data_IF_781140496367
#
_entry.id   IF_781140496367
#
_cell.length_a   1.000
_cell.length_b   1.000
_cell.length_c   1.000
_cell.angle_alpha   90.00
_cell.angle_beta   90.00
_cell.angle_gamma   90.00
#
_symmetry.space_group_name_H-M   'P 1'
#
loop_
_entity.id
_entity.type
_entity.pdbx_description
1 polymer ?
#
# COMPACT_ATOMS: atom_id res chain seq x y z
N UNK A 1 -1.63 -31.40 -7.45
CA UNK A 1 -2.53 -30.72 -6.99
C UNK A 1 -2.69 -29.15 -7.22
N UNK A 2 -3.95 -28.94 -7.91
CA UNK A 2 -3.77 -27.35 -8.20
C UNK A 2 -3.75 -26.76 -7.23
N UNK A 3 -3.17 -25.77 -6.72
CA UNK A 3 -2.90 -24.80 -6.01
C UNK A 3 -3.56 -23.60 -5.82
N UNK A 4 -4.97 -23.62 -5.61
CA UNK A 4 -6.48 -22.49 -6.20
C UNK A 4 -5.97 -21.61 -4.78
N UNK A 5 -5.56 -20.36 -5.15
CA UNK A 5 -5.51 -18.89 -4.49
C UNK A 5 -6.83 -18.21 -5.05
N UNK A 6 -6.87 -17.54 -4.09
CA UNK A 6 -8.80 -16.70 -3.43
C UNK A 6 -8.19 -15.22 -2.78
N UNK A 7 -8.57 -14.21 -3.75
CA UNK A 7 -8.88 -13.21 -3.16
C UNK A 7 -9.82 -12.98 -2.14
N UNK A 8 -9.48 -13.10 -1.00
CA UNK A 8 -10.71 -12.78 0.33
C UNK A 8 -11.75 -11.68 0.45
N UNK A 9 -10.29 -10.58 0.31
CA UNK A 9 -10.59 -8.80 0.18
C UNK A 9 -9.57 -8.16 -0.81
N UNK A 10 -10.36 -7.06 -1.09
CA UNK A 10 -9.42 -5.83 -1.84
C UNK A 10 -9.71 -4.71 -1.58
N UNK A 11 -9.16 -3.72 -1.21
CA UNK A 11 -9.23 -2.28 -1.60
C UNK A 11 -8.38 -1.49 -2.90
N UNK A 12 -9.34 -0.60 -3.22
CA UNK A 12 -8.80 0.15 -4.64
C UNK A 12 -8.82 1.93 -3.67
N UNK A 13 -8.25 2.24 -3.80
CA UNK A 13 -7.99 3.59 -3.50
C UNK A 13 -7.22 4.15 -5.07
N UNK A 14 -8.30 5.34 -5.83
CA UNK A 14 -7.87 6.08 -7.31
C UNK A 14 -8.11 7.45 -7.07
N UNK A 15 -7.21 8.28 -6.68
CA UNK A 15 -7.49 9.47 -6.44
C UNK A 15 -6.79 10.20 -7.75
N UNK A 16 -6.78 11.64 -8.52
CA UNK A 16 -5.90 11.79 -9.60
C UNK A 16 -6.30 13.29 -9.50
N UNK A 17 -5.24 14.33 -9.04
CA UNK A 17 -5.52 15.80 -8.95
C UNK A 17 -4.98 16.45 -10.01
N UNK A 18 -5.83 17.41 -10.69
CA UNK A 18 -5.60 18.53 -11.21
C UNK A 18 -5.24 19.47 -10.30
N UNK A 19 -3.32 20.30 -10.56
CA UNK A 19 -3.32 21.54 -10.20
C UNK A 19 -4.18 21.97 -10.83
N UNK A 20 -4.90 23.42 -10.76
CA UNK A 20 -5.58 24.18 -11.24
C UNK A 20 -4.96 25.42 -11.89
N UNK A 21 -4.99 25.82 -12.84
CA UNK A 21 -4.58 26.83 -13.80
C UNK A 21 -3.78 28.14 -13.14
N UNK A 22 -2.54 28.92 -13.57
CA UNK A 22 -1.85 29.55 -12.52
C UNK A 22 -2.62 31.15 -12.48
N UNK A 23 -4.04 31.09 -13.24
CA UNK A 23 -4.90 32.06 -13.84
C UNK A 23 -6.01 32.40 -12.75
N UNK A 24 -6.80 31.68 -12.58
CA UNK A 24 -7.91 31.64 -11.96
C UNK A 24 -7.89 32.04 -10.24
N UNK A 25 -8.71 33.01 -9.41
CA UNK A 25 -8.41 33.12 -8.19
C UNK A 25 -9.19 31.94 -7.38
N UNK A 26 -8.27 32.23 -6.67
CA UNK A 26 -8.84 30.81 -5.54
C UNK A 26 -10.04 30.58 -4.79
N UNK A 27 -10.94 29.63 -5.46
CA UNK A 27 -12.08 28.85 -4.23
C UNK A 27 -11.54 28.16 -4.05
N UNK A 28 -11.83 27.69 -1.95
CA UNK A 28 -11.13 26.97 -1.34
C UNK A 28 -11.53 25.72 -1.12
N UNK A 29 -11.98 24.45 -2.18
CA UNK A 29 -11.91 23.05 -2.43
C UNK A 29 -11.08 22.45 -2.65
N UNK A 30 -10.04 22.57 -3.28
CA UNK A 30 -8.32 21.97 -3.39
C UNK A 30 -8.16 21.19 -1.75
N UNK A 31 -8.37 20.14 -1.26
CA UNK A 31 -7.92 19.65 -0.25
C UNK A 31 -6.40 19.02 -0.67
N UNK A 32 -5.45 19.09 -0.12
CA UNK A 32 -4.21 18.66 0.05
C UNK A 32 -4.39 17.10 -0.03
N UNK A 33 -3.63 15.94 -0.52
CA UNK A 33 -3.39 14.62 -0.42
C UNK A 33 -3.44 14.15 0.98
N UNK A 34 -2.67 15.20 1.94
CA UNK A 34 -2.49 14.49 3.33
C UNK A 34 -3.85 15.35 3.88
N UNK A 35 -4.61 16.47 3.71
CA UNK A 35 -5.67 16.86 4.55
C UNK A 35 -7.12 15.23 4.38
N UNK A 36 -6.74 14.90 2.73
CA UNK A 36 -7.56 13.80 3.21
C UNK A 36 -7.39 12.41 3.14
N UNK A 37 -6.25 12.33 3.24
CA UNK A 37 -5.47 10.74 4.48
C UNK A 37 -5.49 10.76 5.64
N UNK A 38 -5.57 12.46 6.40
CA UNK A 38 -6.01 12.73 7.59
C UNK A 38 -7.94 12.63 7.99
N UNK A 39 -8.35 12.97 6.79
CA UNK A 39 -10.13 12.69 6.95
C UNK A 39 -10.53 11.32 6.99
N UNK A 40 -9.78 10.64 5.76
CA UNK A 40 -10.03 8.91 6.26
C UNK A 40 -9.60 8.45 7.19
N UNK A 41 -8.59 8.63 7.88
CA UNK A 41 -7.98 8.15 9.00
C UNK A 41 -9.07 8.16 10.24
N UNK A 42 -9.47 9.63 10.34
CA UNK A 42 -10.06 9.61 11.58
C UNK A 42 -11.73 8.96 11.12
N UNK A 43 -12.33 8.71 9.99
CA UNK A 43 -13.10 8.32 9.66
C UNK A 43 -13.14 6.51 9.78
N UNK A 44 -12.09 6.49 9.53
CA UNK A 44 -12.27 4.74 9.71
C UNK A 44 -12.24 4.43 11.51
N UNK A 45 -12.04 5.48 12.17
CA UNK A 45 -11.85 5.06 13.94
C UNK A 45 -10.69 4.61 14.08
N UNK A 46 -9.32 4.48 13.63
CA UNK A 46 -8.42 4.18 13.48
C UNK A 46 -7.40 4.51 14.65
N UNK A 47 -7.00 3.96 15.53
CA UNK A 47 -5.98 4.37 16.50
C UNK A 47 -4.45 3.46 16.62
N UNK A 48 -3.51 4.53 15.93
CA UNK A 48 -2.45 4.55 15.74
C UNK A 48 -1.68 6.17 15.86
N UNK A 49 -1.23 5.93 16.88
CA UNK A 49 -0.31 7.46 17.28
C UNK A 49 0.81 7.43 16.22
N UNK A 50 1.26 6.45 15.59
CA UNK A 50 2.66 6.80 14.95
C UNK A 50 2.16 7.14 13.14
N UNK A 51 0.77 6.97 13.09
CA UNK A 51 0.34 7.93 11.72
C UNK A 51 0.72 9.33 11.55
N UNK A 52 0.40 10.33 12.47
CA UNK A 52 0.82 11.63 12.52
C UNK A 52 2.49 11.91 11.76
N UNK A 53 3.12 11.13 12.17
CA UNK A 53 4.65 10.96 12.27
C UNK A 53 5.33 10.38 10.46
N UNK A 54 4.31 9.86 10.10
CA UNK A 54 4.38 8.86 8.65
C UNK A 54 4.71 9.66 7.49
N UNK A 55 5.31 9.30 6.53
CA UNK A 55 5.49 10.09 5.08
C UNK A 55 4.13 9.98 4.80
N UNK A 56 3.65 10.52 3.98
CA UNK A 56 2.44 10.81 2.42
C UNK A 56 1.76 8.81 2.38
N UNK A 57 3.08 8.23 1.77
CA UNK A 57 2.88 7.32 1.38
C UNK A 57 2.36 6.13 2.32
N UNK A 58 3.34 6.28 3.65
CA UNK A 58 3.21 5.51 4.24
C UNK A 58 1.82 5.68 5.16
N UNK A 59 1.30 6.98 5.60
CA UNK A 59 -0.08 7.10 5.80
C UNK A 59 -1.41 6.66 4.90
N UNK A 60 -1.01 6.18 3.53
CA UNK A 60 -2.17 5.55 2.81
C UNK A 60 -2.08 4.20 2.70
N UNK A 61 -0.87 3.98 2.71
CA UNK A 61 -0.81 2.62 3.00
C UNK A 61 -1.02 1.88 4.04
N UNK A 62 -0.79 2.59 5.42
CA UNK A 62 -1.79 1.59 6.32
C UNK A 62 -3.38 2.08 6.63
N UNK A 63 -3.78 3.18 5.95
CA UNK A 63 -5.01 3.18 5.82
C UNK A 63 -5.89 1.90 4.79
N UNK A 64 -5.25 1.63 3.96
CA UNK A 64 -5.50 0.70 2.51
C UNK A 64 -5.29 -0.38 3.56
N UNK A 65 -3.97 -0.50 4.56
CA UNK A 65 -3.93 -2.36 5.21
C UNK A 65 -5.07 -2.27 6.15
N UNK A 66 -5.60 -1.15 6.60
CA UNK A 66 -6.99 -1.45 7.62
C UNK A 66 -7.83 -1.63 7.08
N UNK A 67 -8.37 -1.00 6.18
CA UNK A 67 -9.41 -1.46 5.51
C UNK A 67 -9.30 -2.71 4.91
N UNK A 68 -8.17 -3.22 4.71
CA UNK A 68 -7.97 -4.77 4.00
C UNK A 68 -8.31 -5.95 5.20
N UNK A 69 -7.91 -5.48 6.41
CA UNK A 69 -7.22 -6.38 7.59
C UNK A 69 -8.49 -6.35 8.49
N UNK A 70 -9.28 -5.31 8.36
CA UNK A 70 -10.30 -5.06 9.78
C UNK A 70 -11.75 -6.18 9.75
N UNK A 71 -11.62 -6.59 8.16
CA UNK A 71 -13.10 -7.13 7.61
C UNK A 71 -12.61 -8.47 7.87
N UNK A 72 -11.28 -8.84 7.94
CA UNK A 72 -11.06 -10.04 7.86
C UNK A 72 -11.23 -10.90 9.32
N UNK A 73 -11.34 -12.26 9.27
CA UNK A 73 -11.57 -12.60 10.69
C UNK A 73 -10.14 -13.57 10.79
N UNK A 74 -9.00 -13.21 11.34
CA UNK A 74 -8.06 -13.94 11.65
C UNK A 74 -8.55 -15.63 12.06
N UNK A 75 -7.99 -16.31 11.09
CA UNK A 75 -7.62 -17.47 11.00
C UNK A 75 -6.03 -18.01 11.94
N UNK A 76 -6.04 -19.05 13.15
CA UNK A 76 -5.07 -18.92 13.35
C UNK A 76 -3.64 -19.46 12.73
N UNK A 77 -3.42 -18.10 12.07
CA UNK A 77 -2.15 -18.62 11.13
C UNK A 77 -0.86 -17.94 12.08
N UNK A 78 0.39 -18.40 11.43
CA UNK A 78 1.67 -18.02 12.36
C UNK A 78 2.22 -17.10 11.59
N UNK A 79 2.52 -16.31 12.42
CA UNK A 79 2.92 -14.95 12.15
C UNK A 79 4.12 -14.93 11.53
N UNK A 80 4.81 -15.73 10.95
CA UNK A 80 5.83 -16.07 9.66
C UNK A 80 5.40 -16.97 8.50
N UNK A 81 3.90 -16.76 8.39
CA UNK A 81 3.22 -17.57 7.26
C UNK A 81 2.06 -16.60 6.78
N UNK A 82 2.18 -14.84 7.20
CA UNK A 82 1.87 -13.84 6.99
C UNK A 82 3.03 -13.38 6.23
N UNK A 83 2.97 -13.17 4.87
CA UNK A 83 3.94 -12.64 4.00
C UNK A 83 3.36 -11.08 3.12
N UNK A 84 4.40 -10.26 3.00
CA UNK A 84 3.61 -8.61 1.96
C UNK A 84 4.38 -8.94 0.60
N UNK A 85 3.81 -8.79 -0.13
CA UNK A 85 4.51 -8.49 -1.21
C UNK A 85 3.75 -7.03 -2.32
N UNK A 86 4.44 -6.26 -2.15
CA UNK A 86 3.94 -4.53 -2.71
C UNK A 86 4.80 -4.65 -3.99
N UNK A 87 4.45 -3.32 -4.74
CA UNK A 87 5.29 -2.46 -5.25
C UNK A 87 4.57 -1.66 -5.68
N UNK A 88 5.97 -0.34 -6.73
CA UNK A 88 5.00 0.86 -6.56
C UNK A 88 6.22 1.34 -8.01
N UNK A 89 5.84 2.48 -8.41
CA UNK A 89 6.41 2.64 -9.82
C UNK A 89 7.63 4.01 -9.51
N UNK A 90 7.80 5.05 -8.62
CA UNK A 90 8.38 5.91 -7.61
C UNK A 90 9.13 5.97 -6.48
N UNK A 91 9.11 4.40 -6.30
CA UNK A 91 9.76 4.45 -4.91
C UNK A 91 9.23 5.26 -3.69
N UNK A 92 10.25 6.43 -3.33
CA UNK A 92 10.44 7.33 -2.07
C UNK A 92 10.03 8.51 -2.59
N UNK A 93 9.88 8.47 -4.40
CA UNK A 93 10.19 10.31 -4.75
C UNK A 93 9.70 11.13 -4.38
N UNK A 94 8.27 10.81 -3.62
CA UNK A 94 7.87 12.46 -3.43
C UNK A 94 8.60 12.81 -1.91
N UNK A 95 9.12 11.76 -1.03
CA UNK A 95 9.71 11.78 0.26
C UNK A 95 11.38 12.45 -0.09
N UNK A 96 11.60 11.64 -0.92
CA UNK A 96 13.13 12.15 -1.75
C UNK A 96 13.39 13.30 -1.77
N UNK A 97 12.36 14.09 -2.27
CA UNK A 97 12.38 15.39 -3.04
C UNK A 97 12.65 15.92 -1.55
N UNK A 98 11.69 15.80 -0.79
CA UNK A 98 11.16 16.68 0.71
C UNK A 98 12.49 16.94 1.58
N UNK A 99 13.44 14.91 1.24
CA UNK A 99 14.63 15.35 2.28
C UNK A 99 15.64 16.25 1.63
N UNK A 100 15.71 16.16 0.26
CA UNK A 100 16.60 16.86 -0.17
C UNK A 100 16.56 18.29 -0.12
N UNK A 101 15.08 18.58 0.05
CA UNK A 101 15.38 20.45 0.60
C UNK A 101 15.32 20.33 1.88
N UNK A 102 15.25 19.47 3.23
CA UNK A 102 16.02 19.80 4.17
C UNK A 102 17.52 20.20 4.53
N UNK A 103 18.09 19.26 2.86
CA UNK A 103 20.03 18.97 3.38
C UNK A 103 19.85 20.70 2.46
N UNK A 104 19.10 21.60 1.30
CA UNK A 104 20.00 22.47 1.23
C UNK A 104 19.39 23.34 1.64
N UNK A 105 18.19 23.73 2.88
CA UNK A 105 17.66 24.66 3.37
C UNK A 105 17.74 24.82 4.81
N UNK A 106 17.82 23.33 5.35
CA UNK A 106 17.72 23.42 6.71
C UNK A 106 18.76 22.31 7.25
N UNK A 107 18.76 21.77 8.95
CA UNK A 107 19.28 20.85 8.62
C UNK A 107 18.52 19.57 8.35
N UNK A 108 19.83 18.26 7.82
CA UNK A 108 19.13 17.25 7.47
C UNK A 108 18.21 16.33 8.51
N UNK A 109 16.94 15.86 8.06
CA UNK A 109 15.56 15.57 8.91
C UNK A 109 15.99 14.13 9.47
N UNK A 110 16.20 13.51 10.48
CA UNK A 110 16.76 12.30 10.42
C UNK A 110 14.91 11.18 10.32
N UNK A 111 13.91 12.29 10.76
CA UNK A 111 12.85 11.55 10.46
C UNK A 111 11.89 11.29 9.21
N UNK A 112 12.47 12.17 8.38
CA UNK A 112 12.24 11.96 6.97
C UNK A 112 13.27 10.86 6.28
N UNK A 113 14.16 11.27 6.53
CA UNK A 113 15.52 10.45 6.17
C UNK A 113 14.77 8.75 6.11
N UNK A 114 14.08 8.50 6.92
CA UNK A 114 13.58 7.05 7.32
C UNK A 114 13.12 6.69 6.27
N UNK A 115 11.91 7.65 5.67
CA UNK A 115 11.07 7.37 4.55
C UNK A 115 11.50 7.15 3.09
N UNK A 116 12.98 7.73 3.31
CA UNK A 116 12.93 7.46 1.44
C UNK A 116 13.46 5.85 1.26
N UNK A 117 13.22 5.05 2.11
CA UNK A 117 13.15 3.89 1.82
C UNK A 117 11.99 3.18 1.74
N UNK A 118 11.44 3.27 0.15
CA UNK A 118 10.57 2.51 -0.38
C UNK A 118 9.66 1.06 0.83
N UNK A 119 10.29 0.46 0.90
CA UNK A 119 10.09 -0.74 1.48
C UNK A 119 9.54 -0.31 3.03
N UNK A 120 9.82 0.91 3.76
CA UNK A 120 9.00 1.15 5.20
C UNK A 120 7.85 0.99 5.16
N UNK A 121 7.44 1.02 4.13
CA UNK A 121 5.63 0.75 3.99
C UNK A 121 5.25 -0.94 4.55
N UNK A 122 5.72 -1.73 3.72
CA UNK A 122 5.56 -2.46 3.98
C UNK A 122 6.05 -3.13 5.15
N UNK A 123 6.97 -2.59 6.14
CA UNK A 123 7.77 -2.66 7.30
C UNK A 123 6.70 -2.31 8.18
N UNK A 124 6.21 -1.00 8.33
CA UNK A 124 5.02 -1.11 9.05
C UNK A 124 3.60 -1.43 9.18
N UNK A 125 3.70 -2.19 7.98
CA UNK A 125 2.35 -2.94 7.76
C UNK A 125 2.63 -4.22 8.45
N UNK A 126 3.88 -4.99 8.59
CA UNK A 126 4.51 -6.08 9.26
C UNK A 126 4.35 -5.97 10.53
N UNK A 127 5.06 -4.42 11.06
CA UNK A 127 4.53 -4.40 12.46
C UNK A 127 3.19 -4.43 13.14
N UNK A 128 2.65 -3.80 12.46
CA UNK A 128 1.04 -3.47 13.15
C UNK A 128 0.30 -4.75 12.59
N UNK A 129 0.24 -5.58 11.83
CA UNK A 129 -0.36 -6.94 11.68
C UNK A 129 0.49 -8.12 11.95
N UNK A 130 1.30 -7.71 12.46
CA UNK A 130 2.17 -9.04 13.19
C UNK A 130 2.23 -10.00 11.79
N UNK A 131 3.14 -9.26 10.80
CA UNK A 131 2.96 -10.27 9.64
C UNK A 131 4.60 -10.25 9.57
N UNK A 132 5.30 -11.71 10.10
CA UNK A 132 6.51 -11.88 9.95
C UNK A 132 7.41 -13.25 9.17
N UNK A 133 6.29 -13.43 8.08
CA UNK A 133 6.88 -13.79 6.87
C UNK A 133 7.53 -13.00 6.03
N UNK A 134 8.01 -13.33 4.58
CA UNK A 134 8.47 -13.02 3.78
C UNK A 134 7.82 -11.32 3.26
N UNK A 135 8.82 -10.34 3.29
CA UNK A 135 8.38 -8.84 3.26
C UNK A 135 9.36 -8.86 1.55
N UNK A 136 8.58 -8.40 0.81
CA UNK A 136 9.15 -8.01 -0.62
C UNK A 136 8.48 -6.65 -1.22
N UNK A 137 9.71 -5.88 -1.31
CA UNK A 137 9.11 -4.62 -1.95
C UNK A 137 9.63 -4.12 -3.75
N UNK A 138 9.11 -4.11 -4.56
CA UNK A 138 9.65 -4.22 -5.54
C UNK A 138 8.80 -3.09 -6.53
N UNK A 139 10.05 -1.93 -7.72
CA UNK A 139 10.36 -1.28 -8.45
C UNK A 139 9.97 -1.87 -9.59
N UNK A 140 8.98 -1.27 -10.19
CA UNK A 140 8.47 -1.46 -11.63
C UNK A 140 8.12 0.04 -12.74
N UNK A 141 8.04 -0.51 -13.84
CA UNK A 141 8.04 0.54 -14.58
C UNK A 141 6.38 0.94 -14.84
N UNK A 142 5.50 -0.09 -14.36
CA UNK A 142 3.61 0.14 -14.15
C UNK A 142 3.71 -0.88 -13.22
N UNK A 143 2.37 -0.30 -12.96
CA UNK A 143 1.48 -2.13 -12.48
C UNK A 143 1.40 -3.26 -13.19
N UNK A 144 2.11 -4.40 -12.27
CA UNK A 144 2.67 -5.43 -13.02
C UNK A 144 1.89 -6.62 -12.36
N UNK A 145 0.61 -7.46 -12.77
CA UNK A 145 -0.30 -7.92 -12.00
C UNK A 145 0.82 -9.62 -12.28
N UNK A 146 1.15 -9.79 -13.44
CA UNK A 146 2.47 -10.94 -13.42
C UNK A 146 3.81 -10.96 -12.54
N UNK A 147 4.03 -9.94 -11.89
CA UNK A 147 5.08 -9.68 -10.70
C UNK A 147 4.50 -10.12 -9.44
N UNK A 148 3.22 -9.96 -9.14
CA UNK A 148 2.54 -10.13 -8.53
C UNK A 148 2.08 -10.92 -7.62
N UNK A 149 0.89 -11.77 -8.36
CA UNK A 149 0.95 -12.88 -9.25
C UNK A 149 2.20 -14.18 -9.16
N UNK A 150 3.20 -14.02 -9.88
CA UNK A 150 4.29 -15.12 -9.37
C UNK A 150 4.92 -15.22 -8.26
N UNK A 151 5.23 -13.69 -7.61
CA UNK A 151 5.81 -13.85 -6.50
C UNK A 151 5.31 -14.58 -5.30
N UNK A 152 4.06 -13.68 -5.14
CA UNK A 152 2.59 -14.72 -4.36
C UNK A 152 2.46 -16.17 -4.36
N UNK A 153 2.11 -16.93 -5.81
CA UNK A 153 1.66 -18.01 -6.24
C UNK A 153 3.39 -19.04 -5.34
N UNK A 154 4.89 -18.48 -5.99
CA UNK A 154 5.84 -19.02 -5.28
C UNK A 154 5.74 -19.28 -3.96
N UNK A 155 5.34 -18.54 -3.22
CA UNK A 155 5.52 -18.31 -1.73
C UNK A 155 4.51 -19.37 -0.27
N UNK A 156 3.63 -19.63 -1.78
CA UNK A 156 2.19 -20.63 -1.19
C UNK A 156 2.95 -21.86 -1.91
N UNK A 157 3.13 -22.20 -3.11
CA UNK A 157 4.03 -23.26 -3.06
C UNK A 157 4.85 -23.98 -2.41
N UNK A 158 5.58 -22.98 -2.13
CA UNK A 158 6.86 -23.31 -1.30
C UNK A 158 6.49 -23.11 0.18
N UNK A 159 5.04 -23.53 0.57
CA UNK A 159 4.48 -23.46 1.62
C UNK A 159 5.08 -22.26 2.89
N UNK A 160 5.61 -21.53 2.28
CA UNK A 160 6.32 -20.18 3.26
C UNK A 160 4.94 -19.69 3.71
N UNK A 161 3.73 -19.06 2.98
CA UNK A 161 2.49 -18.62 2.90
C UNK A 161 1.23 -19.03 3.06
N UNK A 162 0.42 -19.00 4.35
CA UNK A 162 -0.86 -19.00 4.46
C UNK A 162 -1.64 -17.87 4.22
N UNK A 163 -1.34 -16.52 4.46
CA UNK A 163 -1.87 -14.98 3.99
C UNK A 163 -0.98 -14.22 3.28
N UNK A 164 -1.45 -13.84 2.34
CA UNK A 164 -0.57 -12.51 1.61
C UNK A 164 -1.47 -11.70 1.82
N UNK A 165 -0.43 -10.32 2.27
CA UNK A 165 -1.42 -9.03 1.54
C UNK A 165 -0.42 -8.39 0.18
N UNK A 166 -1.12 -8.42 -0.72
CA UNK A 166 -0.24 -8.32 -2.22
C UNK A 166 -0.81 -7.34 -2.52
N UNK A 167 -0.22 -6.34 -3.40
CA UNK A 167 -0.98 -5.37 -4.24
C UNK A 167 0.35 -4.18 -4.48
N UNK A 168 -0.17 -2.84 -4.91
CA UNK A 168 0.89 -1.93 -5.42
C UNK A 168 -0.05 -0.58 -4.97
N UNK A 169 1.19 0.20 -4.62
CA UNK A 169 0.84 1.06 -3.87
C UNK A 169 1.58 2.84 -4.66
N UNK A 170 1.62 3.64 -5.22
CA UNK A 170 1.87 4.71 -5.65
C UNK A 170 1.49 5.99 -5.42
N UNK A 171 1.70 6.74 -4.74
CA UNK A 171 1.59 7.61 -4.04
C UNK A 171 2.16 9.10 -3.85
N UNK A 172 1.71 10.40 -4.08
CA UNK A 172 2.09 11.53 -4.29
C UNK A 172 1.01 12.73 -4.16
N UNK A 173 1.49 14.13 -3.80
CA UNK A 173 0.91 15.10 -4.08
C UNK A 173 -0.42 15.05 -4.84
N UNK A 174 0.06 14.80 -5.73
CA UNK A 174 -1.11 14.71 -7.25
C UNK A 174 -1.62 13.69 -7.70
N UNK A 175 -1.71 12.61 -6.95
CA UNK A 175 -1.96 11.23 -7.29
C UNK A 175 -2.01 10.06 -6.31
N UNK A 176 -3.23 9.49 -5.92
CA UNK A 176 -3.46 8.43 -4.76
C UNK A 176 -4.12 7.09 -5.83
N UNK A 177 -2.59 6.00 -6.03
CA UNK A 177 -3.00 4.68 -6.76
C UNK A 177 -2.74 3.28 -6.07
N UNK A 178 -3.42 2.93 -5.26
CA UNK A 178 -3.39 1.79 -4.40
C UNK A 178 -4.38 0.46 -4.77
N UNK A 179 -4.01 -0.59 -5.02
CA UNK A 179 -4.95 -1.96 -4.62
C UNK A 179 -4.16 -2.76 -4.04
N UNK A 180 -4.61 -3.02 -2.75
CA UNK A 180 -4.02 -4.11 -1.79
C UNK A 180 -5.43 -5.02 -2.30
N UNK A 181 -4.56 -6.24 -2.02
CA UNK A 181 -5.42 -7.70 -1.72
C UNK A 181 -5.27 -9.19 -0.88
N UNK A 182 -5.64 -9.43 0.04
CA UNK A 182 -5.69 -10.29 0.72
C UNK A 182 -5.54 -11.68 0.43
N UNK A 183 -4.79 -12.28 0.32
CA UNK A 183 -4.79 -13.71 -0.96
C UNK A 183 -4.53 -14.81 0.55
N UNK A 184 -6.10 -15.69 0.12
CA UNK A 184 -5.50 -17.27 0.83
C UNK A 184 -6.13 -18.69 0.06
N UNK A 185 -5.95 -19.23 0.63
CA UNK A 185 -6.55 -20.86 -0.03
C UNK A 185 -7.55 -21.28 0.13
N UNK A 186 -8.74 -19.96 1.14
CA UNK A 186 -10.00 -20.19 1.65
C UNK A 186 -10.76 -19.99 0.07
N UNK A 187 -11.55 -21.25 -0.01
CA UNK A 187 -12.16 -20.33 -1.35
C UNK A 187 -13.19 -19.21 -1.13
N UNK A 188 -13.16 -18.44 -2.14
CA UNK A 188 -14.10 -16.91 -2.31
C UNK A 188 -14.67 -17.08 -3.61
N UNK A 189 -15.34 -15.82 -3.77
CA UNK A 189 -15.77 -15.34 -5.00
C UNK A 189 -14.56 -15.34 -6.16
N UNK A 190 -13.20 -14.47 -6.20
CA UNK A 190 -12.51 -14.31 -6.93
C UNK A 190 -11.26 -15.37 -6.27
N UNK A 191 -10.76 -15.84 -7.72
CA UNK A 191 -9.74 -16.34 -7.96
C UNK A 191 -8.54 -15.49 -8.14
N UNK A 192 -7.27 -15.42 -7.35
CA UNK A 192 -6.02 -14.94 -7.61
C UNK A 192 -5.37 -15.68 -9.01
N UNK A 193 -5.65 -14.54 -9.77
CA UNK A 193 -5.28 -14.58 -11.27
C UNK A 193 -4.53 -13.20 -11.73
N UNK A 194 -3.87 -13.31 -12.47
CA UNK A 194 -2.92 -12.01 -13.52
C UNK A 194 -4.51 -11.24 -14.10
N UNK A 195 -5.49 -11.70 -14.22
CA UNK A 195 -6.82 -11.26 -15.30
C UNK A 195 -7.68 -10.44 -14.06
N UNK A 196 -7.79 -11.69 -13.19
CA UNK A 196 -8.78 -10.49 -11.65
C UNK A 196 -7.72 -9.53 -10.68
N UNK A 197 -6.65 -9.49 -11.02
CA UNK A 197 -5.48 -8.56 -10.60
C UNK A 197 -5.61 -7.06 -11.91
N UNK A 198 -5.73 -7.79 -12.67
CA UNK A 198 -5.69 -6.50 -13.61
C UNK A 198 -7.35 -5.64 -13.98
N UNK A 199 -7.99 -6.87 -13.51
CA UNK A 199 -9.34 -6.45 -13.33
C UNK A 199 -9.20 -5.20 -12.56
N UNK A 200 -9.42 -5.95 -11.39
CA UNK A 200 -9.67 -5.38 -10.16
C UNK A 200 -8.60 -3.19 -9.93
N UNK A 201 -7.60 -3.71 -10.47
CA UNK A 201 -6.87 -2.62 -10.76
C UNK A 201 -7.30 -1.28 -11.55
N UNK A 202 -8.11 -1.76 -12.61
CA UNK A 202 -9.19 -0.63 -13.91
C UNK A 202 -10.09 -0.69 -13.28
N UNK A 203 -10.67 -1.03 -12.42
CA UNK A 203 -11.96 -0.53 -11.87
C UNK A 203 -11.94 0.79 -10.87
N UNK A 204 -12.90 1.55 -11.27
CA UNK A 204 -12.90 3.03 -10.69
C UNK A 204 -14.77 3.25 -10.74
#
# INVERSE_FOLDING_TARGET
MENHLYIQHHVRILEKFSTQNPNQESHPTAHSSLERCTQFYKSIDMNYPKFYKMDLMCKWGIIASELLLKPFTPQAISPYQKVIILSNTQSSLHTDIQFQHTIHNELPSPSIFVYTLPNIIAGEIAIRYEMKGENSFFIQNKFNPNLIYNQTEQLFLERKAKQALCGFIDVCEEKTDILFCLITKQKSDIEFSKENLNQLYVEV
#
